data_IF_333422075721
#
_entry.id   IF_333422075721
#
_cell.length_a   1.000
_cell.length_b   1.000
_cell.length_c   1.000
_cell.angle_alpha   90.00
_cell.angle_beta   90.00
_cell.angle_gamma   90.00
#
_symmetry.space_group_name_H-M   'P 1'
#
loop_
_entity.id
_entity.type
_entity.pdbx_description
1 polymer ?
#
# COMPACT_ATOMS: atom_id res chain seq x y z
N UNK A 1 -41.45 -6.66 -9.10
CA UNK A 1 -40.21 -5.82 -8.74
C UNK A 1 -39.55 -7.43 -8.19
N UNK A 2 -38.33 -7.45 -9.13
CA UNK A 2 -37.19 -8.46 -8.78
C UNK A 2 -36.49 -8.24 -8.34
N UNK A 3 -36.23 -8.54 -6.83
CA UNK A 3 -34.67 -8.20 -6.52
C UNK A 3 -33.34 -8.44 -7.04
N UNK A 4 -32.92 -7.18 -7.20
CA UNK A 4 -31.30 -7.25 -7.85
C UNK A 4 -30.72 -8.61 -7.22
N UNK A 5 -29.41 -9.25 -8.15
CA UNK A 5 -28.45 -10.00 -7.30
C UNK A 5 -28.03 -9.22 -6.75
N UNK A 6 -27.78 -9.89 -5.71
CA UNK A 6 -26.32 -9.27 -4.58
C UNK A 6 -24.97 -8.96 -5.32
N UNK A 7 -24.76 -7.99 -5.23
CA UNK A 7 -23.48 -7.43 -6.02
C UNK A 7 -22.28 -8.07 -5.39
N UNK A 8 -22.11 -9.44 -6.04
CA UNK A 8 -20.81 -10.09 -5.30
C UNK A 8 -19.56 -9.39 -5.42
N UNK A 9 -19.38 -8.90 -3.81
CA UNK A 9 -18.23 -8.19 -3.79
C UNK A 9 -17.00 -8.69 -4.57
N UNK A 10 -16.48 -7.03 -5.33
CA UNK A 10 -15.38 -7.52 -6.21
C UNK A 10 -14.67 -8.39 -4.85
N UNK A 11 -13.87 -9.56 -5.43
CA UNK A 11 -12.47 -10.44 -4.58
C UNK A 11 -11.28 -9.26 -4.46
N UNK A 12 -11.40 -8.81 -3.48
CA UNK A 12 -10.41 -7.68 -2.85
C UNK A 12 -9.04 -8.40 -2.78
N UNK A 13 -8.33 -8.12 -3.46
CA UNK A 13 -6.74 -8.70 -3.04
C UNK A 13 -6.12 -8.07 -1.40
N UNK A 14 -5.67 -8.78 -0.43
CA UNK A 14 -5.21 -8.66 0.62
C UNK A 14 -4.29 -7.96 0.32
N UNK A 15 -3.58 -7.13 -0.44
CA UNK A 15 -2.19 -6.30 -0.58
C UNK A 15 -2.73 -5.15 -0.48
N UNK A 16 -4.11 -4.94 -1.73
CA UNK A 16 -4.87 -3.42 -1.51
C UNK A 16 -5.44 -2.72 -0.64
N UNK A 17 -6.08 -3.84 0.03
CA UNK A 17 -7.30 -3.91 0.91
C UNK A 17 -6.34 -3.14 2.42
N UNK A 18 -5.03 -3.87 2.52
CA UNK A 18 -4.37 -3.64 3.57
C UNK A 18 -3.63 -2.06 3.40
N UNK A 19 -3.16 -1.85 2.36
CA UNK A 19 -2.86 -0.17 2.23
C UNK A 19 -3.54 0.71 2.12
N UNK A 20 -5.20 0.33 1.94
CA UNK A 20 -6.17 1.39 2.51
C UNK A 20 -6.33 1.86 3.48
N UNK A 21 -6.11 0.25 4.72
CA UNK A 21 -6.65 0.01 6.03
C UNK A 21 -5.40 0.40 6.95
N UNK A 22 -4.18 0.88 6.62
CA UNK A 22 -3.07 1.77 7.17
C UNK A 22 -3.06 3.12 6.75
N UNK A 23 -3.84 3.34 5.64
CA UNK A 23 -3.56 4.82 5.21
C UNK A 23 -4.85 4.99 6.03
N UNK A 24 -5.94 5.00 6.42
CA UNK A 24 -7.10 5.23 7.13
C UNK A 24 -6.85 5.43 8.58
N UNK A 25 -5.63 5.17 9.17
CA UNK A 25 -5.27 5.33 9.99
C UNK A 25 -6.16 4.40 11.59
N UNK A 26 -6.90 4.17 11.35
CA UNK A 26 -8.16 3.51 12.20
C UNK A 26 -7.74 2.41 13.29
N UNK A 27 -6.50 2.10 13.40
CA UNK A 27 -5.73 1.07 13.51
C UNK A 27 -4.28 1.18 14.42
N UNK A 28 -4.76 0.62 15.75
CA UNK A 28 -3.57 1.32 16.59
C UNK A 28 -2.40 0.42 15.88
N UNK A 29 -1.23 0.91 15.84
CA UNK A 29 0.06 0.51 15.70
C UNK A 29 0.15 -0.14 14.31
N UNK A 30 -1.18 -0.18 13.83
CA UNK A 30 -0.79 -0.44 12.18
C UNK A 30 -0.60 0.92 11.17
N UNK A 31 0.41 1.40 10.85
CA UNK A 31 0.74 2.88 9.51
C UNK A 31 1.33 2.87 9.30
N UNK A 32 1.62 3.51 8.19
CA UNK A 32 3.00 3.79 7.94
C UNK A 32 3.88 4.50 8.56
N UNK A 33 5.33 4.10 8.30
CA UNK A 33 6.91 4.82 8.44
C UNK A 33 7.35 5.78 8.15
N UNK A 34 6.71 6.04 6.76
CA UNK A 34 7.33 7.10 5.42
C UNK A 34 6.42 7.60 5.39
N UNK A 35 6.27 9.16 4.43
CA UNK A 35 5.37 10.50 4.22
C UNK A 35 5.53 9.36 2.78
N UNK A 36 6.72 9.04 2.15
CA UNK A 36 6.21 8.15 0.72
C UNK A 36 5.28 6.92 0.49
N UNK A 37 4.88 6.53 1.88
CA UNK A 37 4.00 5.42 1.65
C UNK A 37 4.53 4.08 1.51
N UNK A 38 6.08 3.41 1.37
CA UNK A 38 6.54 2.40 1.25
C UNK A 38 7.09 1.30 2.27
N UNK A 39 6.62 2.08 3.61
CA UNK A 39 7.10 1.09 4.73
C UNK A 39 6.49 1.10 5.51
N UNK A 40 6.00 0.16 6.27
CA UNK A 40 4.89 -0.09 7.33
C UNK A 40 4.68 -0.55 8.23
N UNK A 41 4.36 -0.75 9.42
CA UNK A 41 4.33 -1.56 10.90
C UNK A 41 3.43 -2.05 10.96
N UNK A 42 2.98 -3.37 11.32
CA UNK A 42 1.90 -4.31 11.71
C UNK A 42 1.84 -4.72 13.19
N UNK A 43 1.24 -4.72 13.90
CA UNK A 43 1.29 -5.20 15.20
C UNK A 43 1.47 -6.80 15.01
N UNK A 44 2.11 -7.14 16.05
CA UNK A 44 2.11 -8.85 15.82
C UNK A 44 2.16 -9.30 17.61
N UNK A 45 1.54 -8.99 18.29
CA UNK A 45 1.02 -9.19 19.83
C UNK A 45 0.99 -10.64 19.86
N UNK A 46 1.93 -11.69 20.17
CA UNK A 46 1.71 -12.90 20.67
C UNK A 46 0.05 -13.72 21.81
N UNK A 47 -0.49 -13.33 21.09
CA UNK A 47 -1.93 -13.26 21.97
C UNK A 47 -2.21 -15.70 21.94
N UNK A 48 -2.62 -15.61 23.31
CA UNK A 48 -3.11 -16.80 23.51
C UNK A 48 -4.68 -16.98 23.40
N UNK A 49 -4.80 -17.91 23.22
CA UNK A 49 -6.28 -17.82 22.41
C UNK A 49 -7.25 -17.55 23.05
N UNK A 50 -7.70 -17.14 24.14
CA UNK A 50 -8.66 -16.11 24.94
C UNK A 50 -7.93 -15.03 24.98
N UNK A 51 -7.32 -14.32 24.73
CA UNK A 51 -6.51 -13.02 25.22
C UNK A 51 -6.75 -11.79 23.74
N UNK A 52 -7.38 -12.25 23.03
CA UNK A 52 -7.73 -11.70 21.41
C UNK A 52 -8.89 -10.40 22.07
N UNK A 53 -8.38 -9.43 22.55
CA UNK A 53 -9.54 -8.05 22.86
C UNK A 53 -10.30 -7.84 21.54
N UNK A 54 -11.45 -7.39 21.51
CA UNK A 54 -11.86 -6.59 20.14
C UNK A 54 -11.31 -5.88 19.20
N UNK A 55 -10.68 -4.60 20.41
CA UNK A 55 -9.78 -3.42 19.84
C UNK A 55 -9.01 -4.03 18.71
N UNK A 56 -7.85 -5.37 19.67
CA UNK A 56 -6.76 -6.32 18.58
C UNK A 56 -7.20 -6.73 17.32
N UNK A 57 -8.88 -7.41 17.58
CA UNK A 57 -9.31 -8.10 16.13
C UNK A 57 -10.17 -7.60 15.17
N UNK A 58 -10.05 -6.41 15.63
CA UNK A 58 -10.57 -5.26 14.50
C UNK A 58 -10.03 -5.09 13.30
N UNK A 59 -8.92 -5.33 12.82
CA UNK A 59 -8.20 -5.36 11.75
C UNK A 59 -8.99 -6.80 10.79
N UNK A 60 -8.53 -7.71 11.74
CA UNK A 60 -8.78 -9.33 11.17
C UNK A 60 -9.94 -9.55 11.44
N UNK A 61 -11.14 -8.62 12.18
CA UNK A 61 -12.49 -8.83 11.56
C UNK A 61 -13.04 -7.71 10.14
N UNK A 62 -12.59 -6.63 10.13
CA UNK A 62 -12.42 -6.01 8.85
C UNK A 62 -11.96 -6.69 7.28
N UNK A 63 -10.86 -7.47 8.13
CA UNK A 63 -10.82 -8.53 6.32
C UNK A 63 -11.72 -9.54 6.04
N UNK A 64 -11.88 -9.95 7.83
CA UNK A 64 -13.03 -11.01 7.01
C UNK A 64 -14.34 -10.52 6.64
N UNK A 65 -14.71 -8.90 6.73
CA UNK A 65 -15.85 -8.15 6.26
C UNK A 65 -15.97 -8.03 5.09
N UNK A 66 -14.28 -7.96 5.02
CA UNK A 66 -14.04 -7.39 3.18
C UNK A 66 -14.05 -8.53 2.19
N UNK A 67 -13.94 -9.50 2.83
CA UNK A 67 -14.04 -11.39 2.09
C UNK A 67 -15.73 -11.17 1.98
N UNK A 68 -15.98 -10.23 2.69
CA UNK A 68 -18.00 -11.48 2.65
C UNK A 68 -17.86 -12.42 3.65
N UNK A 69 -16.95 -12.65 4.53
CA UNK A 69 -16.63 -13.94 5.46
C UNK A 69 -17.50 -13.83 6.63
N UNK A 70 -17.61 -12.22 7.07
CA UNK A 70 -18.65 -11.87 7.89
C UNK A 70 -19.43 -10.77 7.95
N UNK A 71 -20.41 -10.93 8.67
CA UNK A 71 -21.41 -10.17 7.92
C UNK A 71 -21.05 -8.36 8.58
N UNK A 72 -21.03 -7.26 7.92
CA UNK A 72 -20.68 -6.03 8.52
C UNK A 72 -22.28 -5.34 9.88
N UNK A 73 -22.07 -5.14 10.72
CA UNK A 73 -22.44 -4.70 11.97
C UNK A 73 -23.94 -4.10 11.27
N UNK A 74 -23.68 -3.33 9.97
CA UNK A 74 -25.26 -2.54 9.99
C UNK A 74 -26.37 -3.12 8.81
N UNK A 75 -25.82 -4.61 8.72
CA UNK A 75 -26.98 -5.57 8.04
C UNK A 75 -27.69 -6.87 8.80
N UNK A 76 -28.49 -5.63 9.94
CA UNK A 76 -29.51 -5.90 10.72
C UNK A 76 -29.45 -7.30 11.32
N UNK A 77 -28.76 -7.21 12.56
CA UNK A 77 -28.13 -8.06 13.76
C UNK A 77 -27.47 -8.46 13.83
N UNK A 78 -26.10 -7.80 15.13
CA UNK A 78 -25.23 -7.93 15.39
C UNK A 78 -24.79 -9.49 15.81
N UNK A 79 -24.15 -10.30 15.19
CA UNK A 79 -23.72 -11.73 15.99
C UNK A 79 -22.94 -11.56 17.06
N UNK A 80 -23.63 -12.44 18.09
CA UNK A 80 -23.74 -12.43 19.31
C UNK A 80 -22.17 -12.23 19.84
N UNK A 81 -21.49 -11.53 20.55
CA UNK A 81 -20.39 -11.33 21.01
C UNK A 81 -19.53 -12.62 21.40
N UNK A 82 -20.46 -13.78 21.91
CA UNK A 82 -19.57 -14.92 21.34
C UNK A 82 -18.86 -15.60 20.26
N UNK A 83 -20.21 -15.24 19.50
CA UNK A 83 -19.71 -15.86 17.99
C UNK A 83 -18.55 -15.14 17.18
N UNK A 84 -18.54 -13.68 17.62
CA UNK A 84 -17.04 -12.89 16.94
C UNK A 84 -15.93 -13.37 17.54
N UNK A 85 -16.18 -13.89 19.08
CA UNK A 85 -14.51 -14.52 19.96
C UNK A 85 -14.47 -16.08 19.43
N UNK A 86 -15.50 -16.35 19.05
CA UNK A 86 -14.85 -18.04 18.63
C UNK A 86 -13.97 -17.76 17.22
N UNK A 87 -14.93 -16.71 16.11
CA UNK A 87 -14.21 -16.83 15.12
C UNK A 87 -12.90 -15.94 15.05
N UNK A 88 -12.37 -15.42 15.83
CA UNK A 88 -11.50 -14.35 15.88
C UNK A 88 -10.06 -14.88 15.99
N UNK A 89 -9.85 -16.10 16.01
CA UNK A 89 -8.97 -17.07 16.14
C UNK A 89 -8.19 -17.10 14.63
N UNK A 90 -9.57 -17.55 14.55
CA UNK A 90 -9.64 -17.91 13.03
C UNK A 90 -9.40 -16.17 11.54
N UNK A 91 -9.73 -15.57 12.25
CA UNK A 91 -9.65 -14.27 11.26
C UNK A 91 -8.07 -14.02 11.68
N UNK A 92 -7.52 -13.89 12.58
CA UNK A 92 -6.09 -13.79 12.72
C UNK A 92 -5.16 -14.61 12.08
N UNK A 93 -5.34 -16.18 12.03
CA UNK A 93 -5.12 -16.98 11.51
C UNK A 93 -4.61 -16.80 9.99
N UNK A 94 -6.28 -16.30 9.19
CA UNK A 94 -6.25 -15.81 7.85
C UNK A 94 -5.25 -15.13 7.64
N UNK A 95 -5.67 -13.90 8.49
CA UNK A 95 -4.59 -12.55 8.19
C UNK A 95 -3.57 -12.42 7.95
N UNK A 96 -2.90 -13.55 8.81
CA UNK A 96 -1.25 -14.31 8.75
C UNK A 96 -0.59 -14.98 7.28
N UNK A 97 -2.05 -15.26 7.41
CA UNK A 97 -1.78 -16.40 5.59
C UNK A 97 -1.49 -15.46 5.04
N UNK A 98 -2.68 -14.65 4.59
CA UNK A 98 -2.85 -13.68 3.99
C UNK A 98 -1.33 -12.55 3.58
N UNK A 99 -1.16 -12.37 4.52
CA UNK A 99 -0.10 -11.44 4.67
C UNK A 99 1.05 -12.15 4.15
N UNK A 100 0.98 -13.14 4.84
CA UNK A 100 2.61 -13.85 4.19
C UNK A 100 2.44 -14.54 2.95
N UNK A 101 1.28 -14.52 1.90
CA UNK A 101 1.76 -14.91 0.42
C UNK A 101 1.08 -13.71 -0.24
N UNK A 102 1.32 -12.55 0.36
CA UNK A 102 1.33 -11.40 -0.42
C UNK A 102 2.93 -11.17 -0.72
N UNK A 103 2.94 -11.34 -2.05
CA UNK A 103 4.53 -11.53 -2.33
C UNK A 103 4.71 -9.74 -2.68
N UNK A 104 3.93 -8.99 -2.32
CA UNK A 104 4.09 -7.33 -2.99
C UNK A 104 4.60 -6.05 -1.42
N UNK A 105 4.47 -7.72 0.19
CA UNK A 105 4.92 -7.21 1.45
C UNK A 105 6.46 -7.87 1.66
N UNK A 106 7.66 -7.24 1.43
CA UNK A 106 9.00 -7.19 1.74
C UNK A 106 9.37 -6.97 3.10
N UNK A 107 9.39 -8.28 3.83
CA UNK A 107 9.80 -7.99 5.87
C UNK A 107 10.85 -7.68 5.72
N UNK A 108 11.11 -6.25 6.49
CA UNK A 108 12.59 -5.87 6.92
C UNK A 108 12.72 -6.05 7.86
N UNK A 109 11.82 -5.88 9.20
CA UNK A 109 12.00 -5.76 10.75
C UNK A 109 11.21 -6.88 11.18
N UNK A 110 11.72 -7.74 11.82
CA UNK A 110 10.88 -8.36 12.70
C UNK A 110 11.05 -8.17 14.37
N UNK A 111 9.79 -7.68 15.31
CA UNK A 111 10.23 -7.32 16.51
C UNK A 111 9.16 -7.88 16.94
N UNK A 112 8.44 -9.06 16.59
CA UNK A 112 7.50 -9.37 17.31
C UNK A 112 8.21 -9.79 18.55
N UNK A 113 8.94 -10.25 19.10
CA UNK A 113 9.21 -10.69 20.65
C UNK A 113 9.58 -9.56 21.39
N UNK A 114 8.99 -8.29 20.76
CA UNK A 114 9.58 -7.02 21.69
C UNK A 114 8.25 -7.15 22.76
N UNK A 115 8.39 -7.44 24.14
CA UNK A 115 7.67 -7.16 25.29
C UNK A 115 6.80 -6.09 25.10
N UNK A 116 6.93 -4.55 24.88
CA UNK A 116 6.77 -3.78 24.92
C UNK A 116 5.75 -3.32 23.85
N UNK A 117 6.44 -3.55 22.30
CA UNK A 117 5.92 -3.31 21.27
C UNK A 117 5.84 -3.84 20.29
N UNK A 118 5.35 -5.27 20.40
CA UNK A 118 5.45 -6.67 19.58
C UNK A 118 5.32 -5.90 18.41
N UNK A 119 6.22 -5.76 16.68
CA UNK A 119 5.40 -5.61 15.57
C UNK A 119 6.41 -6.18 14.56
N UNK A 120 5.45 -6.17 13.22
CA UNK A 120 6.74 -6.55 12.52
C UNK A 120 6.52 -5.36 11.32
N UNK A 121 7.64 -4.73 10.77
CA UNK A 121 8.12 -3.67 9.76
C UNK A 121 8.24 -4.27 7.89
N UNK A 122 7.14 -4.20 7.12
CA UNK A 122 7.40 -4.48 5.71
C UNK A 122 7.23 -3.22 4.97
N UNK A 123 8.57 -3.40 3.84
CA UNK A 123 8.12 -2.25 2.72
C UNK A 123 7.23 -2.93 1.42
N UNK A 124 7.10 -2.22 0.84
CA UNK A 124 6.38 -2.60 -0.64
C UNK A 124 7.96 -2.78 -1.76
N UNK A 125 7.50 -3.76 -2.68
CA UNK A 125 8.27 -4.41 -3.17
C UNK A 125 8.29 -3.27 -4.20
N UNK A 126 9.82 -3.10 -5.30
CA UNK A 126 9.95 -1.87 -5.88
C UNK A 126 8.95 -2.20 -6.94
N UNK A 127 8.70 -3.20 -7.88
CA UNK A 127 7.94 -3.40 -8.88
C UNK A 127 6.69 -3.02 -8.46
N UNK A 128 5.92 -2.21 -7.28
CA UNK A 128 4.72 -2.13 -7.31
C UNK A 128 5.16 -0.22 -6.86
N UNK A 129 6.50 0.10 -6.14
CA UNK A 129 6.17 1.67 -6.16
C UNK A 129 6.30 2.63 -7.35
N UNK A 130 6.05 1.79 -8.40
CA UNK A 130 6.01 2.78 -9.46
C UNK A 130 4.29 2.99 -9.93
N UNK A 131 3.32 1.70 -9.96
CA UNK A 131 2.34 2.11 -10.39
C UNK A 131 1.59 3.22 -9.58
N UNK A 132 1.75 3.77 -8.30
CA UNK A 132 1.26 5.26 -8.37
C UNK A 132 1.85 6.60 -8.82
N UNK A 133 1.44 6.54 -10.21
CA UNK A 133 2.25 7.65 -10.89
C UNK A 133 1.86 8.91 -10.15
N UNK A 134 2.28 9.69 -9.54
CA UNK A 134 1.82 11.26 -9.06
C UNK A 134 1.36 12.00 -10.07
N UNK A 135 -0.18 12.13 -10.71
CA UNK A 135 -0.42 13.16 -11.39
C UNK A 135 0.25 14.34 -11.27
N UNK A 136 0.98 14.64 -12.09
CA UNK A 136 1.79 15.67 -12.23
C UNK A 136 0.97 16.56 -13.18
N UNK A 137 0.46 17.15 -12.45
CA UNK A 137 -0.48 18.26 -13.80
C UNK A 137 1.58 18.97 -14.20
N UNK A 138 1.27 18.89 -15.33
CA UNK A 138 2.32 19.68 -16.24
C UNK A 138 1.87 20.76 -16.74
N UNK A 139 1.87 21.67 -15.77
CA UNK A 139 2.05 23.54 -16.14
C UNK A 139 3.57 23.44 -16.04
N UNK A 140 3.76 23.41 -17.56
CA UNK A 140 4.99 23.66 -18.26
C UNK A 140 5.55 24.78 -17.85
N UNK A 141 6.77 24.53 -16.88
CA UNK A 141 7.73 26.14 -16.77
C UNK A 141 8.87 25.63 -17.84
N UNK A 142 8.43 26.00 -19.14
CA UNK A 142 9.41 26.29 -20.50
C UNK A 142 11.14 26.69 -19.72
N UNK A 143 11.54 25.73 -20.16
CA UNK A 143 13.33 26.40 -20.41
C UNK A 143 13.65 26.45 -21.26
N UNK A 144 13.98 27.73 -21.86
CA UNK A 144 14.45 27.88 -23.19
C UNK A 144 15.85 27.51 -23.95
N UNK A 145 15.66 26.40 -24.40
CA UNK A 145 16.93 25.99 -24.97
C UNK A 145 17.67 26.84 -25.83
N UNK A 146 18.89 26.50 -25.95
CA UNK A 146 19.90 27.30 -26.30
C UNK A 146 19.44 27.53 -27.70
N UNK A 147 19.92 28.81 -28.63
CA UNK A 147 19.89 28.55 -29.78
C UNK A 147 21.16 27.90 -30.42
N UNK A 148 21.10 27.10 -31.98
CA UNK A 148 22.19 26.89 -32.59
C UNK A 148 22.49 28.04 -33.22
N UNK A 149 23.85 28.08 -33.38
CA UNK A 149 24.66 29.03 -34.30
C UNK A 149 24.35 28.48 -35.67
N UNK A 150 24.06 29.20 -36.46
CA UNK A 150 24.19 28.79 -38.08
C UNK A 150 25.68 29.23 -38.78
N UNK A 151 26.22 27.87 -39.55
CA UNK A 151 27.02 27.52 -40.72
C UNK A 151 27.15 29.15 -41.06
N UNK A 152 28.50 29.81 -41.39
CA UNK A 152 28.50 30.17 -42.39
C UNK A 152 30.52 29.77 -42.68
N UNK A 153 30.45 28.94 -43.60
CA UNK A 153 31.80 28.92 -44.40
C UNK A 153 32.30 29.95 -45.30
N UNK A 154 33.57 30.05 -44.89
CA UNK A 154 34.17 31.36 -45.23
C UNK A 154 36.11 31.40 -45.04
N UNK A 155 36.62 30.36 -45.58
CA UNK A 155 38.15 30.20 -45.31
C UNK A 155 39.00 31.60 -45.94
N UNK A 156 39.86 31.92 -44.53
CA UNK A 156 40.93 32.75 -45.22
C UNK A 156 41.95 32.20 -45.73
N UNK A 157 43.04 32.91 -46.65
CA UNK A 157 44.09 32.68 -47.17
C UNK A 157 44.69 31.86 -48.81
N UNK A 158 45.16 33.32 -49.58
CA UNK A 158 46.11 32.69 -50.32
C UNK A 158 45.18 33.24 -51.82
N UNK A 159 45.85 33.97 -52.63
CA UNK A 159 47.52 34.45 -52.37
C UNK A 159 47.63 35.89 -53.41
N UNK A 160 48.52 37.08 -52.93
CA UNK A 160 48.64 38.06 -54.18
C UNK A 160 49.07 38.18 -54.98
N UNK A 161 48.76 38.40 -56.60
CA UNK A 161 49.55 38.85 -57.47
C UNK A 161 50.28 39.72 -57.61
N UNK A 162 51.70 39.40 -58.15
CA UNK A 162 52.82 39.95 -58.62
C UNK A 162 54.04 39.50 -59.21
N UNK A 163 54.52 39.13 -60.56
CA UNK A 163 54.24 40.33 -61.42
C UNK A 163 56.11 40.12 -62.35
N UNK A 164 55.94 40.02 -63.68
CA UNK A 164 57.00 40.24 -64.45
C UNK A 164 58.25 38.73 -64.39
#
# INVERSE_FOLDING_TARGET
MALAPERAAPRVLFGEWLLGEISSGCYEGLQWLDEARTCFRVPWKHFARKDLSEADARIFKAWAVARGRWPPSSRGGDPPPEAETAERAGWKTNFRCALRSTRRFVMLRDNSGDPADPHKVYALSRELCWREGPGTDQTEAEAPAAVPPPQAQGSLLGSCTGGQ
#
